data_IF_308751696042
#
_entry.id   IF_308751696042
#
_cell.length_a   1.000
_cell.length_b   1.000
_cell.length_c   1.000
_cell.angle_alpha   90.00
_cell.angle_beta   90.00
_cell.angle_gamma   90.00
#
_symmetry.space_group_name_H-M   'P 1'
#
loop_
_entity.id
_entity.type
_entity.pdbx_description
1 polymer ?
#
# COMPACT_ATOMS: atom_id res chain seq x y z
N UNK A 1 -2.19 -12.68 -8.23
CA UNK A 1 -1.07 -13.65 -7.63
C UNK A 1 0.38 -13.46 -8.89
N UNK A 2 1.32 -12.59 -8.99
CA UNK A 2 2.00 -12.52 -9.46
C UNK A 2 3.10 -13.48 -9.12
N UNK A 3 3.87 -14.38 -8.99
CA UNK A 3 4.54 -15.67 -8.01
C UNK A 3 5.39 -15.05 -7.37
N UNK A 4 4.19 -15.53 -6.01
CA UNK A 4 5.25 -15.88 -4.76
C UNK A 4 5.98 -14.92 -4.22
N UNK A 5 5.56 -13.41 -4.31
CA UNK A 5 6.13 -12.70 -3.34
C UNK A 5 4.72 -11.64 -2.50
N UNK A 6 5.12 -11.30 -1.42
CA UNK A 6 4.03 -10.81 -0.59
C UNK A 6 4.17 -9.36 -1.09
N UNK A 7 3.09 -8.90 -1.54
CA UNK A 7 2.81 -7.11 -2.10
C UNK A 7 2.74 -6.48 -1.05
N UNK A 8 2.91 -5.46 -0.54
CA UNK A 8 2.32 -4.02 0.56
C UNK A 8 0.94 -4.54 0.93
N UNK A 9 0.32 -4.80 0.10
CA UNK A 9 -1.08 -5.32 1.14
C UNK A 9 -1.20 -6.85 2.05
N UNK A 10 -0.31 -7.53 1.14
CA UNK A 10 -0.14 -8.66 1.92
C UNK A 10 0.18 -8.62 3.57
N UNK A 11 1.55 -7.94 3.03
CA UNK A 11 2.02 -6.99 4.33
C UNK A 11 0.56 -6.39 5.44
N UNK A 12 0.46 -5.25 5.34
CA UNK A 12 -0.71 -4.64 6.00
C UNK A 12 -1.64 -5.59 6.50
N UNK A 13 -2.61 -6.66 5.83
CA UNK A 13 -2.94 -7.41 6.14
C UNK A 13 -2.58 -9.01 7.23
N UNK A 14 -1.33 -9.25 7.12
CA UNK A 14 -1.29 -9.68 8.16
C UNK A 14 -0.59 -9.08 9.28
N UNK A 15 -0.22 -7.86 9.08
CA UNK A 15 0.39 -7.02 10.84
C UNK A 15 -1.68 -7.40 11.02
N UNK A 16 -2.22 -6.92 10.25
CA UNK A 16 -3.62 -6.63 11.21
C UNK A 16 -4.15 -7.61 11.69
N UNK A 17 -3.81 -8.72 10.85
CA UNK A 17 -4.30 -10.03 11.75
C UNK A 17 -3.83 -10.85 13.08
N UNK A 18 -2.10 -10.63 12.68
CA UNK A 18 -1.49 -10.82 13.88
C UNK A 18 -1.99 -10.14 15.26
N UNK A 19 -1.66 -8.73 15.04
CA UNK A 19 -2.26 -7.75 16.01
C UNK A 19 -3.51 -8.07 17.06
N UNK A 20 -4.54 -8.06 16.01
CA UNK A 20 -5.75 -8.67 16.40
C UNK A 20 -5.63 -10.16 17.22
N UNK A 21 -4.94 -10.78 16.89
CA UNK A 21 -5.28 -12.25 17.21
C UNK A 21 -3.77 -11.71 18.68
N UNK A 22 -3.06 -10.61 18.50
CA UNK A 22 -2.39 -10.73 19.75
C UNK A 22 -3.43 -9.93 21.17
N UNK A 23 -4.52 -9.49 20.67
CA UNK A 23 -4.99 -8.98 21.42
C UNK A 23 -6.04 -9.55 22.04
N UNK A 24 -6.16 -11.14 21.72
CA UNK A 24 -6.71 -12.07 22.34
C UNK A 24 -8.11 -12.44 21.01
N UNK A 25 -8.31 -11.74 19.64
CA UNK A 25 -9.79 -12.26 19.18
C UNK A 25 -9.12 -13.01 18.29
N UNK A 26 -10.37 -13.96 17.77
CA UNK A 26 -10.17 -14.84 17.12
C UNK A 26 -10.66 -13.96 15.44
N UNK A 27 -9.32 -14.29 14.70
CA UNK A 27 -9.41 -13.92 12.89
C UNK A 27 -9.03 -15.22 12.32
N UNK A 28 -10.32 -14.92 11.54
CA UNK A 28 -10.16 -16.00 10.21
C UNK A 28 -10.23 -15.50 8.52
N UNK A 29 -9.54 -16.01 8.08
CA UNK A 29 -9.42 -15.37 6.48
C UNK A 29 -10.73 -16.25 5.77
N UNK A 30 -11.25 -15.41 4.69
CA UNK A 30 -12.02 -15.89 3.59
C UNK A 30 -10.91 -15.19 2.61
N UNK A 31 -10.60 -16.04 1.42
CA UNK A 31 -9.68 -15.87 0.54
C UNK A 31 -10.39 -16.49 -0.79
N UNK A 32 -10.76 -15.88 -1.48
CA UNK A 32 -10.88 -15.83 -3.19
C UNK A 32 -9.29 -16.94 -3.94
N UNK A 33 -9.28 -18.00 -4.31
CA UNK A 33 -8.04 -18.58 -4.53
C UNK A 33 -8.32 -19.25 -5.98
N UNK A 34 -6.96 -19.76 -6.51
CA UNK A 34 -7.02 -20.15 -7.43
C UNK A 34 -8.23 -21.44 -7.99
N UNK A 35 -8.67 -21.48 -9.32
CA UNK A 35 -9.51 -22.94 -10.03
C UNK A 35 -10.80 -22.27 -9.35
N UNK A 36 -11.25 -21.14 -8.91
CA UNK A 36 -12.86 -20.62 -8.52
C UNK A 36 -13.18 -21.53 -7.07
N UNK A 37 -11.58 -21.71 -6.21
CA UNK A 37 -11.74 -21.91 -5.07
C UNK A 37 -12.05 -20.82 -4.04
N UNK A 38 -12.96 -21.14 -2.58
CA UNK A 38 -12.71 -19.96 -1.39
C UNK A 38 -12.18 -20.81 -0.32
N UNK A 39 -11.03 -20.31 0.29
CA UNK A 39 -10.39 -20.70 1.52
C UNK A 39 -10.82 -19.92 2.81
N UNK A 40 -11.19 -20.74 3.27
CA UNK A 40 -11.32 -20.45 4.90
C UNK A 40 -10.58 -20.57 6.21
N UNK A 41 -9.54 -19.88 6.62
CA UNK A 41 -8.61 -20.49 7.69
C UNK A 41 -8.35 -19.79 8.59
N UNK A 42 -8.12 -19.84 9.91
CA UNK A 42 -7.31 -19.30 11.20
C UNK A 42 -5.78 -18.89 10.53
N UNK A 43 -5.00 -19.66 10.02
CA UNK A 43 -4.01 -20.09 9.80
C UNK A 43 -3.46 -19.87 7.84
N UNK A 44 -3.14 -19.15 7.77
CA UNK A 44 -2.25 -19.05 6.28
C UNK A 44 -1.68 -19.43 5.75
N UNK A 45 -0.91 -20.38 6.46
CA UNK A 45 -0.15 -21.36 6.12
C UNK A 45 -0.80 -22.99 5.53
N UNK A 46 -1.95 -22.50 5.90
CA UNK A 46 -2.90 -23.83 5.57
C UNK A 46 -4.37 -23.72 5.00
N UNK A 47 -4.06 -24.04 3.48
CA UNK A 47 -5.43 -23.99 2.52
C UNK A 47 -6.74 -24.79 2.80
N UNK A 48 -7.26 -24.74 4.05
CA UNK A 48 -8.69 -24.93 4.16
C UNK A 48 -9.64 -24.58 2.90
N UNK A 49 -10.07 -25.80 2.09
CA UNK A 49 -11.21 -25.31 1.27
C UNK A 49 -12.75 -24.70 2.54
N UNK A 50 -12.96 -23.33 2.02
CA UNK A 50 -14.50 -22.90 2.59
C UNK A 50 -15.64 -24.22 2.00
N UNK A 51 -16.10 -24.59 3.34
CA UNK A 51 -17.56 -24.98 3.03
C UNK A 51 -18.44 -24.41 2.29
N UNK A 52 -19.17 -25.29 1.15
CA UNK A 52 -19.84 -24.56 0.23
C UNK A 52 -21.06 -25.43 -0.21
N UNK A 53 -22.29 -24.81 -0.18
CA UNK A 53 -23.32 -25.64 -0.37
C UNK A 53 -23.84 -25.82 -2.25
N UNK A 54 -24.64 -25.24 -2.50
CA UNK A 54 -25.50 -25.09 -4.11
C UNK A 54 -24.08 -24.85 -4.77
N UNK A 55 -22.98 -23.78 -4.54
CA UNK A 55 -22.12 -23.40 -5.02
C UNK A 55 -20.98 -24.09 -5.35
N UNK A 56 -20.84 -25.18 -4.59
CA UNK A 56 -20.09 -26.57 -4.69
C UNK A 56 -20.56 -27.64 -5.55
N UNK A 57 -21.98 -27.71 -6.11
CA UNK A 57 -22.51 -28.73 -6.80
C UNK A 57 -22.36 -28.50 -8.16
N UNK A 58 -22.01 -29.77 -8.93
CA UNK A 58 -21.96 -30.15 -10.43
C UNK A 58 -22.86 -29.65 -11.30
N UNK A 59 -24.09 -29.30 -11.04
CA UNK A 59 -24.98 -28.02 -11.72
C UNK A 59 -24.47 -26.91 -11.39
N UNK A 60 -23.96 -26.37 -10.83
CA UNK A 60 -23.39 -25.09 -10.54
C UNK A 60 -21.91 -24.82 -11.43
N UNK A 61 -21.03 -25.63 -11.52
CA UNK A 61 -20.07 -25.55 -12.35
C UNK A 61 -20.15 -25.86 -13.75
N UNK A 62 -21.22 -27.15 -14.23
CA UNK A 62 -21.59 -26.86 -15.30
C UNK A 62 -22.36 -25.15 -15.83
N UNK A 63 -23.48 -24.58 -15.22
CA UNK A 63 -23.67 -23.25 -15.39
C UNK A 63 -22.70 -22.28 -15.65
N UNK A 64 -21.79 -22.49 -14.96
CA UNK A 64 -20.71 -21.55 -15.01
C UNK A 64 -19.52 -21.90 -16.30
N UNK A 65 -19.25 -22.92 -16.39
CA UNK A 65 -19.19 -23.51 -17.73
C UNK A 65 -19.63 -23.12 -19.17
N UNK A 66 -20.86 -22.96 -18.98
CA UNK A 66 -22.06 -23.16 -20.02
C UNK A 66 -21.78 -21.27 -20.17
N UNK A 67 -21.90 -20.61 -19.33
CA UNK A 67 -21.68 -18.85 -19.54
C UNK A 67 -20.19 -18.26 -19.52
N UNK A 68 -19.30 -19.68 -19.28
CA UNK A 68 -17.99 -19.10 -19.94
C UNK A 68 -17.65 -19.27 -21.32
N UNK A 69 -18.44 -20.72 -22.21
CA UNK A 69 -18.51 -20.45 -23.57
C UNK A 69 -19.46 -19.38 -23.87
N UNK A 70 -20.71 -19.39 -23.79
CA UNK A 70 -21.11 -17.93 -24.15
C UNK A 70 -20.87 -16.65 -24.43
N UNK A 71 -20.29 -16.40 -23.13
CA UNK A 71 -19.27 -14.87 -22.81
C UNK A 71 -18.12 -15.08 -24.11
N UNK A 72 -17.36 -16.21 -23.98
CA UNK A 72 -16.57 -16.01 -24.88
C UNK A 72 -16.78 -16.01 -26.62
N UNK A 73 -17.67 -16.52 -26.61
CA UNK A 73 -19.00 -16.88 -27.95
C UNK A 73 -19.18 -15.33 -28.43
N UNK A 74 -19.65 -14.75 -27.68
CA UNK A 74 -20.43 -13.36 -27.73
C UNK A 74 -19.39 -12.21 -27.56
N UNK A 75 -18.13 -12.77 -27.61
CA UNK A 75 -16.81 -11.49 -27.48
C UNK A 75 -16.72 -10.89 -26.02
N UNK A 76 -17.88 -11.05 -25.19
CA UNK A 76 -18.22 -10.24 -23.94
C UNK A 76 -17.17 -11.20 -23.01
N UNK A 77 -16.67 -10.02 -21.95
CA UNK A 77 -15.34 -10.14 -21.08
C UNK A 77 -15.52 -10.74 -19.75
N UNK A 78 -15.19 -11.78 -18.85
CA UNK A 78 -15.63 -12.60 -17.87
C UNK A 78 -15.90 -11.40 -16.87
N UNK A 79 -17.57 -11.94 -15.97
CA UNK A 79 -17.65 -10.86 -15.21
C UNK A 79 -17.31 -11.42 -13.78
N UNK A 80 -16.49 -12.07 -13.90
CA UNK A 80 -16.58 -12.74 -12.11
C UNK A 80 -17.72 -12.70 -11.46
N UNK A 81 -19.62 -13.35 -11.80
CA UNK A 81 -20.29 -13.11 -11.40
C UNK A 81 -20.37 -14.88 -10.17
N UNK A 82 -19.80 -16.28 -10.96
CA UNK A 82 -19.75 -16.94 -10.53
C UNK A 82 -18.76 -17.03 -9.17
N UNK A 83 -18.03 -16.33 -9.19
CA UNK A 83 -16.69 -16.56 -7.97
C UNK A 83 -17.57 -15.71 -6.71
N UNK A 84 -18.32 -14.53 -7.16
CA UNK A 84 -18.74 -13.71 -6.48
C UNK A 84 -20.11 -15.00 -5.78
N UNK A 85 -20.66 -15.73 -6.14
CA UNK A 85 -21.91 -16.82 -5.83
C UNK A 85 -20.88 -17.74 -4.82
N UNK A 86 -19.81 -18.25 -5.18
CA UNK A 86 -19.32 -18.90 -4.09
C UNK A 86 -18.57 -18.16 -2.74
N UNK A 87 -18.33 -16.97 -3.17
CA UNK A 87 -17.89 -16.36 -1.75
C UNK A 87 -18.87 -16.16 -1.41
N UNK A 88 -19.98 -15.86 -1.82
CA UNK A 88 -21.14 -15.19 -1.13
C UNK A 88 -21.62 -16.58 -0.23
N UNK A 89 -21.65 -17.90 -0.92
CA UNK A 89 -21.86 -19.20 -0.47
C UNK A 89 -21.07 -19.64 0.82
N UNK A 90 -20.00 -19.21 0.77
CA UNK A 90 -18.65 -19.68 1.49
C UNK A 90 -18.56 -18.94 2.81
N UNK A 91 -19.26 -17.62 2.65
CA UNK A 91 -19.13 -16.81 3.80
C UNK A 91 -20.54 -16.81 4.53
N UNK A 92 -22.41 -17.17 3.92
CA UNK A 92 -22.83 -17.46 4.53
C UNK A 92 -22.33 -18.78 5.69
N UNK A 93 -21.79 -19.77 5.69
CA UNK A 93 -21.10 -20.92 6.08
C UNK A 93 -20.13 -20.62 7.38
N UNK A 94 -19.11 -20.17 6.98
CA UNK A 94 -18.43 -19.55 7.48
C UNK A 94 -18.65 -18.68 8.52
N UNK A 95 -19.36 -16.97 8.51
CA UNK A 95 -19.52 -15.93 9.00
C UNK A 95 -19.69 -16.32 10.15
N UNK A 96 -21.54 -17.20 10.34
CA UNK A 96 -21.70 -17.15 12.21
C UNK A 96 -21.34 -17.62 12.88
N UNK A 97 -21.33 -16.52 13.89
CA UNK A 97 -20.71 -16.23 15.25
C UNK A 97 -19.32 -15.61 15.30
N UNK A 98 -19.03 -15.20 13.98
CA UNK A 98 -18.48 -13.83 13.88
C UNK A 98 -18.65 -12.36 14.24
N UNK A 99 -18.51 -11.50 15.32
CA UNK A 99 -19.03 -10.45 15.20
C UNK A 99 -18.70 -9.34 14.62
N UNK A 100 -17.78 -9.16 13.72
CA UNK A 100 -17.68 -8.21 12.60
C UNK A 100 -17.24 -9.07 11.27
N UNK A 101 -16.90 -8.41 10.25
CA UNK A 101 -16.09 -8.63 8.89
C UNK A 101 -15.40 -7.29 7.89
N UNK A 102 -14.19 -7.59 8.29
CA UNK A 102 -13.02 -6.41 7.72
C UNK A 102 -12.55 -7.18 6.20
N UNK A 103 -13.28 -6.20 5.58
CA UNK A 103 -13.05 -6.46 3.72
C UNK A 103 -11.88 -5.58 3.25
N UNK A 104 -11.07 -6.57 2.90
CA UNK A 104 -9.98 -5.28 1.55
C UNK A 104 -11.19 -5.20 0.26
N UNK A 105 -10.94 -3.72 0.11
CA UNK A 105 -11.67 -3.35 -1.31
C UNK A 105 -11.05 -4.59 -2.53
N UNK A 106 -11.89 -5.06 -3.65
CA UNK A 106 -11.02 -5.73 -4.55
C UNK A 106 -12.56 -5.82 -5.97
N UNK A 107 -11.53 -5.21 -7.10
CA UNK A 107 -12.68 -5.53 -9.09
C UNK A 107 -13.49 -6.57 -8.15
N UNK A 108 -14.31 -6.20 -8.94
CA UNK A 108 -15.90 -7.27 -9.10
C UNK A 108 -16.35 -8.27 -8.38
N UNK A 109 -15.98 -7.89 -6.66
CA UNK A 109 -16.25 -8.49 -5.66
C UNK A 109 -17.39 -8.04 -5.07
N UNK A 110 -18.12 -8.51 -4.50
CA UNK A 110 -19.56 -7.96 -3.02
C UNK A 110 -19.92 -9.50 -2.63
N UNK A 111 -19.70 -10.62 -3.08
CA UNK A 111 -19.73 -11.56 -2.04
C UNK A 111 -20.17 -11.82 -0.67
N UNK A 112 -18.99 -11.10 -0.47
CA UNK A 112 -18.77 -11.10 1.26
C UNK A 112 -19.85 -9.55 1.93
N UNK A 113 -19.80 -8.28 1.43
CA UNK A 113 -20.76 -7.56 1.49
C UNK A 113 -22.02 -7.99 1.64
N UNK A 114 -22.46 -8.59 0.38
CA UNK A 114 -23.97 -9.37 0.27
C UNK A 114 -24.41 -10.80 1.45
N UNK A 115 -23.60 -11.45 1.56
CA UNK A 115 -23.56 -11.91 3.23
C UNK A 115 -23.59 -11.23 4.35
N UNK A 116 -22.61 -10.52 4.63
CA UNK A 116 -22.73 -9.95 6.13
C UNK A 116 -24.45 -8.95 6.21
N UNK A 117 -24.93 -8.36 5.10
CA UNK A 117 -26.12 -7.87 4.86
C UNK A 117 -26.89 -8.95 5.19
N UNK A 118 -27.03 -10.46 4.94
CA UNK A 118 -28.13 -11.11 4.97
C UNK A 118 -27.88 -11.46 6.68
N UNK A 119 -26.98 -11.98 6.48
CA UNK A 119 -26.50 -12.51 8.39
C UNK A 119 -26.66 -11.57 9.63
N UNK A 120 -26.75 -10.23 9.27
CA UNK A 120 -26.55 -8.95 9.80
C UNK A 120 -25.73 -8.58 10.97
N UNK A 121 -24.53 -9.25 10.12
CA UNK A 121 -23.03 -8.70 10.69
C UNK A 121 -22.43 -7.24 10.59
N UNK A 122 -22.01 -6.94 11.44
CA UNK A 122 -21.10 -5.87 10.81
C UNK A 122 -19.80 -5.39 10.01
N UNK A 123 -19.83 -4.49 8.99
CA UNK A 123 -19.02 -4.88 7.82
C UNK A 123 -18.21 -3.76 7.66
N UNK A 124 -17.18 -3.64 7.92
CA UNK A 124 -16.19 -2.76 7.62
C UNK A 124 -15.46 -2.67 6.24
N UNK A 125 -15.05 -2.18 4.94
CA UNK A 125 -14.75 -1.78 4.34
C UNK A 125 -13.72 -0.96 4.34
N UNK A 126 -11.95 -1.59 4.05
CA UNK A 126 -10.89 -1.10 3.54
C UNK A 126 -10.95 -0.81 2.34
N UNK A 127 -10.84 0.67 2.02
CA UNK A 127 -10.67 1.30 0.54
C UNK A 127 -9.22 1.75 0.63
N UNK A 128 -8.54 0.70 0.18
CA UNK A 128 -7.09 1.26 -0.08
C UNK A 128 -6.91 2.53 -1.43
N UNK A 129 -7.61 1.90 -2.03
CA UNK A 129 -7.24 2.83 -3.85
C UNK A 129 -8.81 2.73 -4.66
N UNK A 130 -8.89 3.45 -5.38
CA UNK A 130 -9.96 3.53 -6.27
C UNK A 130 -9.24 2.68 -7.53
N UNK A 131 -9.70 1.08 -7.53
CA UNK A 131 -8.78 0.00 -8.20
C UNK A 131 -9.33 0.69 -9.59
N UNK A 132 -10.55 1.39 -10.09
CA UNK A 132 -10.83 1.80 -11.34
C UNK A 132 -9.68 2.57 -11.52
N UNK A 133 -9.62 3.68 -11.09
CA UNK A 133 -8.91 5.34 -11.03
C UNK A 133 -7.19 4.53 -11.27
N UNK A 134 -6.86 3.31 -10.39
CA UNK A 134 -5.49 3.10 -10.55
C UNK A 134 -5.25 2.38 -12.15
N UNK A 135 -6.11 1.51 -12.64
CA UNK A 135 -5.95 1.07 -13.80
C UNK A 135 -5.70 1.91 -15.11
N UNK A 136 -6.83 3.38 -14.52
CA UNK A 136 -6.51 4.76 -15.81
C UNK A 136 -4.97 4.67 -15.77
N UNK A 137 -4.86 5.16 -14.22
CA UNK A 137 -3.12 5.58 -14.23
C UNK A 137 -2.37 4.80 -14.75
N UNK A 138 -2.32 3.61 -14.66
CA UNK A 138 -1.27 2.28 -15.23
C UNK A 138 -1.31 2.05 -16.78
N UNK A 139 -2.46 3.29 -17.33
CA UNK A 139 -2.80 2.96 -19.25
C UNK A 139 -3.09 1.96 -19.35
N UNK A 140 -3.87 1.22 -18.05
CA UNK A 140 -4.69 0.29 -18.45
C UNK A 140 -5.91 0.04 -18.78
N UNK A 141 -6.71 1.44 -19.27
CA UNK A 141 -8.17 1.66 -18.44
C UNK A 141 -9.16 0.11 -18.23
N UNK A 142 -9.81 -0.01 -17.42
CA UNK A 142 -11.20 -0.45 -17.26
C UNK A 142 -12.31 -0.12 -18.38
N UNK A 143 -12.73 -0.61 -19.15
CA UNK A 143 -13.82 -0.07 -20.19
C UNK A 143 -15.29 -1.04 -20.20
N UNK A 144 -16.07 -0.43 -21.15
CA UNK A 144 -17.69 -0.82 -21.19
C UNK A 144 -17.93 -1.33 -20.19
N UNK A 145 -18.62 -3.03 -20.32
CA UNK A 145 -19.09 -3.70 -19.82
C UNK A 145 -18.12 -3.74 -17.99
N UNK A 146 -17.00 -3.81 -18.51
CA UNK A 146 -16.28 -4.43 -17.18
C UNK A 146 -16.48 -3.53 -15.96
N UNK A 147 -15.94 -2.08 -16.29
CA UNK A 147 -16.14 -0.58 -16.05
C UNK A 147 -17.38 -0.59 -15.02
N UNK A 148 -18.54 -0.85 -15.87
CA UNK A 148 -19.48 -0.58 -15.08
C UNK A 148 -19.85 -1.90 -14.34
N UNK A 149 -19.58 -3.13 -14.48
CA UNK A 149 -19.24 -3.89 -13.49
C UNK A 149 -18.70 -3.70 -12.25
N UNK A 150 -17.54 -3.36 -12.58
CA UNK A 150 -16.51 -2.84 -11.48
C UNK A 150 -17.34 -1.69 -9.87
N UNK A 151 -17.98 -0.91 -11.41
CA UNK A 151 -18.48 0.38 -10.72
C UNK A 151 -19.42 -0.03 -9.48
N UNK A 152 -20.53 -0.91 -10.29
CA UNK A 152 -21.55 -1.27 -9.54
C UNK A 152 -21.20 -1.99 -8.49
N UNK A 153 -20.33 -2.96 -8.20
CA UNK A 153 -19.69 -4.02 -7.42
C UNK A 153 -18.83 -3.16 -6.05
N UNK A 154 -18.22 -1.95 -6.85
CA UNK A 154 -17.62 -1.46 -5.78
C UNK A 154 -19.14 -0.21 -4.63
N UNK A 155 -19.56 0.13 -5.13
CA UNK A 155 -20.60 0.99 -5.27
C UNK A 155 -21.71 0.50 -4.06
N UNK A 156 -22.30 -1.19 -4.19
CA UNK A 156 -22.74 -1.78 -3.72
C UNK A 156 -22.27 -2.26 -1.99
N UNK A 157 -20.79 -2.38 -2.46
CA UNK A 157 -19.64 -2.97 -0.82
C UNK A 157 -19.90 -1.52 -0.67
N UNK A 158 -19.65 0.04 -0.82
CA UNK A 158 -19.63 1.16 -0.33
C UNK A 158 -21.08 1.55 0.18
N UNK A 159 -22.38 0.92 -0.44
CA UNK A 159 -23.53 1.15 0.01
C UNK A 159 -23.78 0.54 1.54
N UNK A 160 -23.31 -0.86 1.32
CA UNK A 160 -23.20 -1.85 2.37
C UNK A 160 -22.95 -1.74 3.75
N UNK A 161 -20.92 -1.04 3.66
CA UNK A 161 -20.35 -1.08 4.60
C UNK A 161 -21.53 -0.06 5.90
N UNK A 162 -21.13 -0.28 7.21
CA UNK A 162 -21.37 0.41 8.04
C UNK A 162 -20.39 1.24 8.45
N UNK A 163 -18.89 0.88 8.34
CA UNK A 163 -17.88 2.09 8.04
C UNK A 163 -16.89 1.63 6.91
N UNK A 164 -16.36 2.70 6.26
CA UNK A 164 -14.98 2.66 5.35
C UNK A 164 -14.15 3.33 5.68
N UNK A 165 -12.78 2.12 6.21
CA UNK A 165 -11.53 3.06 6.52
C UNK A 165 -10.85 3.14 4.96
N UNK A 166 -10.58 4.31 4.82
CA UNK A 166 -9.80 4.88 3.50
C UNK A 166 -8.25 5.22 4.14
N UNK A 167 -7.21 5.44 3.42
CA UNK A 167 -5.72 5.16 3.88
C UNK A 167 -5.30 6.84 4.05
N UNK A 168 -5.98 8.12 3.16
CA UNK A 168 -5.78 9.96 3.74
C UNK A 168 -7.22 10.35 3.25
N UNK A 169 -6.54 11.92 3.76
CA UNK A 169 -7.81 13.23 3.76
C UNK A 169 -8.04 13.03 2.40
N UNK A 170 -7.21 12.73 0.95
CA UNK A 170 -8.06 12.83 -0.26
C UNK A 170 -8.79 11.92 -0.69
N UNK A 171 -8.12 10.26 -0.29
CA UNK A 171 -8.94 9.12 -0.33
C UNK A 171 -10.61 9.55 0.69
N UNK A 172 -10.71 9.88 1.75
CA UNK A 172 -12.11 10.28 1.69
C UNK A 172 -12.89 11.22 1.09
N UNK A 173 -12.05 12.60 0.27
CA UNK A 173 -12.70 13.50 -0.24
C UNK A 173 -13.77 12.53 -1.64
N UNK A 174 -12.67 11.84 -1.95
CA UNK A 174 -12.72 10.99 -3.43
C UNK A 174 -14.16 10.48 -3.07
N UNK A 175 -14.28 9.40 -1.79
CA UNK A 175 -15.00 8.58 -1.23
C UNK A 175 -16.06 9.40 -1.53
N UNK A 176 -16.49 10.64 -0.28
CA UNK A 176 -17.47 11.58 -0.25
C UNK A 176 -18.06 11.97 -2.18
N UNK A 177 -16.76 12.71 -2.66
CA UNK A 177 -17.36 13.20 -3.69
C UNK A 177 -17.92 12.22 -4.84
N UNK A 178 -17.17 11.53 -5.38
CA UNK A 178 -17.08 10.72 -6.64
C UNK A 178 -18.28 9.33 -6.38
N UNK A 179 -17.75 8.95 -4.93
CA UNK A 179 -18.87 7.79 -4.66
C UNK A 179 -20.03 7.68 -4.05
N UNK A 180 -19.62 8.89 -3.67
CA UNK A 180 -21.49 9.93 -2.83
C UNK A 180 -21.60 8.51 -1.25
N UNK A 181 -19.99 8.52 -0.88
CA UNK A 181 -20.34 8.03 0.66
C UNK A 181 -20.64 9.07 1.57
N UNK A 182 -21.34 8.52 2.58
CA UNK A 182 -21.89 9.53 4.09
C UNK A 182 -20.93 9.88 4.79
N UNK A 183 -20.09 11.12 4.39
CA UNK A 183 -18.83 11.88 5.39
C UNK A 183 -18.59 10.58 7.15
N UNK A 184 -19.74 10.50 7.66
CA UNK A 184 -19.74 10.27 9.05
C UNK A 184 -19.73 8.49 9.16
N UNK A 185 -19.64 7.90 7.62
CA UNK A 185 -18.88 6.48 7.53
C UNK A 185 -17.77 5.88 6.85
N UNK A 186 -16.76 7.23 6.78
CA UNK A 186 -15.72 7.30 6.35
C UNK A 186 -14.18 7.77 7.63
N UNK A 187 -13.23 6.70 7.97
CA UNK A 187 -12.40 6.89 8.77
C UNK A 187 -11.24 6.74 8.20
N UNK A 188 -10.28 7.66 8.00
CA UNK A 188 -8.46 7.51 7.72
C UNK A 188 -8.25 7.12 8.97
N UNK A 189 -7.87 6.47 8.33
CA UNK A 189 -6.74 5.24 8.90
C UNK A 189 -5.15 4.96 8.09
N UNK A 190 -3.79 5.97 8.06
CA UNK A 190 -2.97 6.04 6.87
C UNK A 190 -2.28 4.77 7.26
N UNK A 191 -1.33 4.61 6.74
CA UNK A 191 -0.51 3.25 6.54
C UNK A 191 0.35 3.50 7.59
N UNK A 192 1.15 2.63 7.93
CA UNK A 192 2.44 2.83 9.34
C UNK A 192 3.06 2.21 9.36
N UNK A 193 4.22 1.72 10.14
CA UNK A 193 5.53 1.14 9.82
C UNK A 193 5.76 0.07 11.07
N UNK A 194 6.51 -0.77 10.97
CA UNK A 194 7.08 -1.88 12.08
C UNK A 194 8.22 -1.04 12.86
N UNK A 195 7.93 0.31 13.83
CA UNK A 195 8.93 1.28 14.22
C UNK A 195 9.74 0.19 15.30
N UNK A 196 9.76 -1.10 15.79
CA UNK A 196 10.79 -2.37 16.26
C UNK A 196 11.76 -2.73 15.15
N UNK A 197 11.46 -2.99 14.16
CA UNK A 197 12.06 -3.39 12.84
C UNK A 197 12.80 -2.69 12.11
N UNK A 198 12.15 -1.06 11.89
CA UNK A 198 12.58 0.27 11.48
C UNK A 198 13.12 0.68 12.37
N UNK A 199 14.46 0.89 12.06
CA UNK A 199 15.31 1.36 13.58
C UNK A 199 16.84 1.82 12.88
N UNK A 200 17.22 3.21 13.69
CA UNK A 200 18.32 3.12 13.34
C UNK A 200 19.24 1.88 13.70
N UNK A 201 20.22 1.50 13.05
CA UNK A 201 21.20 0.06 12.94
C UNK A 201 22.75 0.77 12.65
N UNK A 202 23.58 1.15 13.76
CA UNK A 202 24.34 1.41 13.40
C UNK A 202 25.76 0.19 12.79
N UNK A 203 25.77 -0.75 13.23
CA UNK A 203 25.74 -2.02 12.95
C UNK A 203 25.25 -2.63 11.50
N UNK A 204 24.39 -2.49 11.05
CA UNK A 204 23.84 -3.13 9.67
C UNK A 204 24.21 -1.73 8.62
N UNK A 205 24.21 -0.24 9.14
CA UNK A 205 24.85 0.90 8.18
C UNK A 205 26.33 0.17 8.41
N UNK A 206 27.15 0.04 8.83
CA UNK A 206 28.91 -0.34 8.30
C UNK A 206 28.37 -1.37 7.23
N UNK A 207 27.90 -2.36 7.53
CA UNK A 207 28.06 -3.65 6.94
C UNK A 207 27.46 -3.50 5.46
N UNK A 208 26.14 -2.44 5.62
CA UNK A 208 25.71 -2.34 3.52
C UNK A 208 26.86 -1.63 3.02
N UNK A 209 27.14 -0.27 3.99
CA UNK A 209 28.29 0.51 3.57
C UNK A 209 29.59 0.14 2.92
N UNK A 210 29.98 -0.75 3.47
CA UNK A 210 31.28 -1.81 3.26
C UNK A 210 30.95 -2.56 1.91
N UNK A 211 29.16 -3.24 2.19
CA UNK A 211 29.31 -4.16 0.81
C UNK A 211 29.05 -3.50 -0.56
N UNK A 212 28.82 -1.98 -0.32
CA UNK A 212 28.39 -1.26 -1.12
C UNK A 212 29.76 -0.61 -2.00
N UNK A 213 31.29 -0.81 -1.26
CA UNK A 213 32.36 -0.02 -0.85
C UNK A 213 32.39 1.22 -0.48
N UNK A 214 31.42 1.79 0.12
CA UNK A 214 31.58 3.23 0.53
C UNK A 214 32.21 3.21 2.27
N UNK A 215 32.55 4.28 2.55
CA UNK A 215 33.00 4.65 3.61
C UNK A 215 32.02 5.70 4.48
N UNK A 216 32.37 6.92 4.33
CA UNK A 216 31.25 8.05 4.77
C UNK A 216 30.88 8.71 4.16
N UNK A 217 30.58 8.69 2.24
CA UNK A 217 30.21 9.24 1.18
C UNK A 217 29.12 8.94 1.75
N UNK A 218 28.50 10.41 1.55
CA UNK A 218 26.84 11.10 1.43
C UNK A 218 26.23 10.10 0.33
N UNK A 219 25.02 8.82 1.44
CA UNK A 219 24.09 8.18 0.71
C UNK A 219 22.50 8.18 0.60
N UNK A 220 22.06 8.75 -0.18
CA UNK A 220 20.14 8.51 -1.02
C UNK A 220 20.11 7.13 -0.91
N UNK A 221 18.92 7.19 -0.39
CA UNK A 221 17.93 6.03 -0.92
C UNK A 221 17.06 6.34 -1.28
N UNK A 222 16.25 5.29 -2.28
CA UNK A 222 14.77 4.89 -2.71
C UNK A 222 14.57 3.67 -2.86
N UNK A 223 13.56 3.41 -1.93
CA UNK A 223 12.48 1.96 -1.92
C UNK A 223 11.29 1.46 -2.85
N UNK A 224 11.42 0.59 -3.17
CA UNK A 224 10.07 0.76 -3.96
C UNK A 224 10.05 0.04 -5.56
N UNK A 225 8.65 -0.23 -5.65
CA UNK A 225 8.58 -0.90 -7.22
C UNK A 225 9.07 0.28 -8.30
N UNK A 226 9.96 0.27 -9.35
CA UNK A 226 10.07 0.97 -10.64
C UNK A 226 8.89 1.12 -11.74
N UNK A 227 7.60 1.91 -10.92
CA UNK A 227 6.88 2.26 -11.82
C UNK A 227 6.82 4.03 -12.58
N UNK A 228 5.78 4.18 -12.95
CA UNK A 228 5.56 5.35 -13.27
C UNK A 228 5.65 6.25 -12.99
N UNK A 229 4.35 6.06 -11.81
CA UNK A 229 4.72 7.22 -10.33
C UNK A 229 5.17 7.20 -9.15
N UNK A 230 6.67 6.14 -9.12
CA UNK A 230 7.22 6.73 -8.45
C UNK A 230 8.48 7.10 -9.39
N UNK A 231 8.26 8.41 -9.49
CA UNK A 231 9.18 9.45 -10.33
C UNK A 231 10.78 9.28 -9.94
N UNK A 232 11.58 7.82 -10.42
CA UNK A 232 12.90 7.57 -10.15
C UNK A 232 13.87 8.34 -11.16
N UNK A 233 12.87 8.46 -12.19
CA UNK A 233 13.21 9.70 -13.57
C UNK A 233 13.84 10.93 -12.73
N UNK A 234 13.01 11.29 -11.82
CA UNK A 234 13.38 13.28 -11.49
C UNK A 234 14.65 12.90 -10.52
N UNK A 235 14.33 11.71 -9.76
CA UNK A 235 15.13 11.28 -8.58
C UNK A 235 17.14 11.42 -9.60
N UNK A 236 17.40 10.91 -10.51
CA UNK A 236 18.28 10.45 -11.30
C UNK A 236 18.79 11.45 -11.74
N UNK A 237 17.67 12.60 -12.32
CA UNK A 237 18.29 13.83 -13.15
C UNK A 237 18.57 14.58 -12.25
N UNK A 238 18.13 14.84 -10.73
CA UNK A 238 19.00 15.50 -9.92
C UNK A 238 19.80 15.44 -9.32
N UNK A 239 20.46 13.70 -9.08
CA UNK A 239 21.30 13.29 -8.96
C UNK A 239 22.11 13.77 -10.19
N UNK A 240 22.39 13.91 -11.44
CA UNK A 240 23.33 14.10 -11.96
C UNK A 240 23.49 15.42 -11.63
N UNK A 241 22.51 16.35 -11.80
CA UNK A 241 23.12 17.99 -11.21
C UNK A 241 23.87 18.08 -9.73
N UNK A 242 23.61 17.31 -9.03
CA UNK A 242 24.28 17.59 -7.64
C UNK A 242 25.53 16.73 -7.80
N UNK A 243 25.68 16.18 -8.62
CA UNK A 243 27.39 15.37 -9.18
C UNK A 243 28.31 16.34 -9.45
N UNK A 244 27.97 17.80 -10.07
CA UNK A 244 28.72 18.56 -10.35
C UNK A 244 29.18 19.39 -9.37
N UNK A 245 28.76 19.31 -8.18
CA UNK A 245 28.74 20.27 -6.88
C UNK A 245 29.33 19.05 -5.54
N UNK A 246 28.56 17.72 -5.85
CA UNK A 246 29.29 16.69 -4.97
C UNK A 246 29.46 15.39 -5.43
N UNK A 247 30.56 15.38 -6.37
CA UNK A 247 30.73 13.65 -6.92
C UNK A 247 30.83 12.19 -6.38
N UNK A 248 30.88 12.74 -4.85
CA UNK A 248 31.37 11.91 -3.34
C UNK A 248 29.30 10.96 -3.45
N UNK A 249 28.68 11.93 -3.69
CA UNK A 249 27.27 11.62 -3.47
C UNK A 249 26.78 9.71 -4.21
N UNK A 250 26.71 8.99 -3.48
CA UNK A 250 25.92 7.75 -3.80
C UNK A 250 24.12 7.65 -3.64
N UNK A 251 24.09 6.96 -4.34
CA UNK A 251 22.29 6.85 -4.78
C UNK A 251 21.95 5.25 -4.47
N UNK A 252 21.09 4.46 -3.90
CA UNK A 252 21.12 2.87 -3.78
C UNK A 252 19.68 3.10 -4.28
N UNK A 253 18.78 2.27 -4.72
CA UNK A 253 17.79 1.87 -5.72
C UNK A 253 17.50 0.48 -5.08
N UNK A 254 16.74 0.36 -4.17
CA UNK A 254 16.19 -0.81 -3.87
C UNK A 254 14.72 -1.05 -4.59
N UNK A 255 14.77 -2.41 -5.52
CA UNK A 255 13.53 -2.99 -5.66
C UNK A 255 13.51 -3.11 -7.25
N UNK A 256 12.84 -3.28 -8.28
CA UNK A 256 12.42 -3.85 -9.37
C UNK A 256 10.92 -3.03 -9.84
N UNK A 257 11.20 -3.35 -11.27
CA UNK A 257 9.47 -3.23 -11.99
C UNK A 257 10.09 -2.95 -13.29
N UNK A 258 8.91 -2.89 -14.22
CA UNK A 258 8.42 -2.40 -15.20
C UNK A 258 9.72 -1.37 -16.70
N UNK A 259 10.30 -0.71 -15.64
CA UNK A 259 10.86 0.72 -15.67
C UNK A 259 12.21 0.34 -15.41
N UNK A 260 12.53 -0.70 -14.57
CA UNK A 260 14.36 -0.91 -14.26
C UNK A 260 15.02 -0.90 -15.32
N UNK A 261 14.91 -1.41 -16.50
CA UNK A 261 15.95 -1.24 -17.29
C UNK A 261 16.34 0.45 -17.84
N UNK A 262 15.18 0.84 -17.97
CA UNK A 262 14.94 2.03 -18.88
C UNK A 262 15.53 3.53 -17.82
N UNK A 263 15.47 2.45 -16.63
CA UNK A 263 16.40 3.59 -15.56
C UNK A 263 17.94 3.11 -15.15
N UNK A 264 18.13 1.94 -15.69
CA UNK A 264 19.54 1.62 -15.52
C UNK A 264 20.26 2.60 -16.91
N UNK A 265 19.52 2.45 -17.78
CA UNK A 265 19.70 3.02 -19.06
C UNK A 265 20.34 4.50 -18.97
N UNK A 266 19.27 4.79 -18.60
CA UNK A 266 19.29 6.31 -18.14
C UNK A 266 20.54 6.94 -17.46
N UNK A 267 20.89 6.26 -16.08
CA UNK A 267 21.94 6.46 -15.52
C UNK A 267 22.77 6.45 -15.54
N UNK A 268 23.51 5.47 -16.78
CA UNK A 268 24.15 5.59 -17.82
C UNK A 268 24.40 6.69 -18.78
N UNK A 269 23.48 7.29 -19.39
CA UNK A 269 23.71 8.33 -20.37
C UNK A 269 23.35 9.48 -19.49
N UNK A 270 23.24 9.73 -18.02
CA UNK A 270 23.83 10.94 -17.00
C UNK A 270 25.26 10.69 -16.40
N UNK A 271 25.50 9.64 -16.93
CA UNK A 271 26.86 9.71 -16.60
C UNK A 271 27.38 8.92 -15.15
N UNK A 272 25.95 8.43 -14.67
CA UNK A 272 25.92 7.78 -13.10
C UNK A 272 26.51 6.47 -12.91
N UNK A 273 26.96 5.80 -13.61
CA UNK A 273 27.09 4.40 -13.50
C UNK A 273 27.61 3.91 -12.43
N UNK A 274 28.90 4.97 -11.92
CA UNK A 274 29.66 4.77 -10.30
C UNK A 274 28.93 4.81 -9.47
N UNK A 275 27.57 5.81 -9.16
CA UNK A 275 27.27 5.99 -7.96
C UNK A 275 26.10 5.95 -7.29
N UNK A 276 25.13 5.32 -8.65
CA UNK A 276 23.60 4.73 -9.09
C UNK A 276 24.26 3.36 -8.50
N UNK A 277 23.61 2.34 -7.40
CA UNK A 277 24.04 1.35 -6.93
C UNK A 277 22.17 0.90 -6.75
N UNK A 278 22.00 -0.70 -8.42
CA UNK A 278 20.59 -1.03 -7.94
C UNK A 278 20.71 -2.17 -7.63
N UNK A 279 20.25 -2.80 -6.15
CA UNK A 279 20.05 -3.88 -5.72
C UNK A 279 19.04 -4.84 -5.91
N UNK A 280 18.37 -4.85 -7.42
CA UNK A 280 17.06 -5.49 -7.36
C UNK A 280 16.26 -5.70 -6.42
N UNK A 281 15.43 -6.34 -6.18
CA UNK A 281 14.02 -6.80 -5.36
C UNK A 281 14.86 -7.42 -4.18
N UNK A 282 14.75 -6.89 -3.27
CA UNK A 282 15.55 -7.60 -2.02
C UNK A 282 13.90 -7.89 -0.87
N UNK A 283 14.14 -8.76 -0.19
CA UNK A 283 13.25 -9.61 0.76
C UNK A 283 12.96 -8.26 1.76
N UNK A 284 11.65 -8.05 2.11
CA UNK A 284 11.01 -7.05 3.07
C UNK A 284 11.99 -6.69 4.15
N UNK A 285 12.97 -7.97 4.20
CA UNK A 285 13.09 -8.28 6.13
C UNK A 285 14.33 -7.71 5.78
N UNK A 286 15.22 -7.20 4.70
CA UNK A 286 16.55 -6.25 4.08
C UNK A 286 16.35 -5.51 4.04
N UNK A 287 15.11 -4.53 3.74
CA UNK A 287 14.70 -3.09 3.42
C UNK A 287 15.45 -2.39 4.88
N UNK A 288 15.30 -3.00 6.30
CA UNK A 288 15.36 -2.10 7.27
C UNK A 288 17.32 -1.25 7.10
N UNK A 289 17.66 -2.32 6.95
CA UNK A 289 19.46 -2.77 6.82
C UNK A 289 19.79 -1.16 5.62
N UNK A 290 19.21 -1.55 4.83
CA UNK A 290 20.07 -0.25 3.53
C UNK A 290 19.12 1.11 4.07
N UNK A 291 18.37 0.86 4.89
CA UNK A 291 17.79 2.72 5.23
C UNK A 291 18.69 2.97 6.15
N UNK A 292 18.74 2.18 7.37
CA UNK A 292 20.00 2.17 8.37
C UNK A 292 21.35 2.76 7.72
N UNK A 293 21.79 2.48 6.79
CA UNK A 293 22.66 2.76 5.51
C UNK A 293 22.87 3.98 4.73
N UNK A 294 21.71 4.93 4.92
CA UNK A 294 21.57 5.75 4.26
C UNK A 294 21.11 6.74 5.09
N UNK A 295 21.70 8.03 4.60
CA UNK A 295 21.59 9.26 5.00
C UNK A 295 20.07 10.59 4.99
N UNK A 296 19.74 9.98 3.39
CA UNK A 296 18.62 10.47 3.14
C UNK A 296 17.84 9.89 1.97
N UNK A 297 16.48 9.79 2.73
CA UNK A 297 15.41 8.78 1.93
C UNK A 297 14.36 9.65 1.45
N UNK A 298 14.07 9.16 -0.47
CA UNK A 298 13.37 10.21 -1.29
C UNK A 298 11.96 9.06 -1.86
N UNK A 299 11.11 9.88 -1.38
CA UNK A 299 10.07 9.40 -1.89
C UNK A 299 9.52 10.56 -2.92
N UNK A 300 9.70 10.25 -3.65
CA UNK A 300 9.62 10.99 -5.40
C UNK A 300 8.28 10.82 -5.96
N UNK A 301 7.48 11.52 -6.49
CA UNK A 301 6.07 11.86 -7.20
C UNK A 301 6.20 12.38 -8.27
N UNK A 302 5.39 12.37 -9.30
CA UNK A 302 5.45 12.78 -10.29
C UNK A 302 4.11 13.59 -10.22
N UNK A 303 3.97 15.06 -10.94
CA UNK A 303 2.37 15.64 -10.72
C UNK A 303 1.85 14.74 -11.35
N UNK A 304 1.18 14.34 -10.30
CA UNK A 304 -0.26 13.14 -10.01
C UNK A 304 -1.23 14.64 -9.71
N UNK A 305 -2.42 14.54 -10.21
CA UNK A 305 -3.65 15.30 -10.13
C UNK A 305 -4.03 15.27 -9.09
N UNK A 306 -4.71 16.37 -8.21
CA UNK A 306 -4.40 17.03 -6.80
C UNK A 306 -5.29 15.97 -5.88
N UNK A 307 -6.42 14.96 -6.12
CA UNK A 307 -6.68 13.73 -5.64
C UNK A 307 -5.97 12.53 -5.52
N UNK A 308 -4.72 12.93 -5.54
CA UNK A 308 -4.00 11.73 -5.17
C UNK A 308 -3.67 10.86 -3.72
N UNK A 309 -5.13 10.04 -3.55
CA UNK A 309 -5.08 9.41 -2.09
C UNK A 309 -4.57 8.15 -1.60
N UNK A 310 -2.83 7.87 -2.10
CA UNK A 310 -2.34 7.43 -1.97
C UNK A 310 -1.22 7.53 -0.52
N UNK A 311 -1.28 6.21 0.30
CA UNK A 311 -0.13 6.31 1.77
C UNK A 311 0.67 5.67 1.30
N UNK A 312 1.85 5.54 0.82
CA UNK A 312 2.90 4.91 0.36
C UNK A 312 3.30 4.71 1.58
N UNK A 313 4.05 3.02 1.99
CA UNK A 313 4.19 2.65 2.87
C UNK A 313 5.87 2.69 3.43
N UNK A 314 6.59 2.87 2.63
CA UNK A 314 7.79 3.51 2.39
C UNK A 314 8.34 4.35 3.00
N UNK A 315 7.00 5.77 3.20
CA UNK A 315 7.15 7.01 3.80
C UNK A 315 7.56 6.47 5.35
N UNK A 316 6.52 5.81 5.66
CA UNK A 316 6.67 5.28 7.84
C UNK A 316 7.49 4.58 7.49
N UNK A 317 8.10 3.49 6.90
CA UNK A 317 9.33 2.99 7.13
C UNK A 317 10.49 3.99 7.19
N UNK A 318 10.73 4.60 6.36
CA UNK A 318 11.55 6.31 6.41
C UNK A 318 11.69 6.48 7.92
N UNK A 319 10.41 7.40 7.91
CA UNK A 319 10.46 7.94 9.00
C UNK A 319 10.87 7.15 10.09
N UNK A 320 10.38 5.70 9.94
CA UNK A 320 10.72 4.76 11.38
C UNK A 320 11.81 4.81 11.68
N UNK A 321 12.74 4.76 10.79
CA UNK A 321 14.08 4.19 10.69
C UNK A 321 14.89 5.50 11.43
N UNK A 322 14.24 5.99 11.15
CA UNK A 322 14.91 8.09 11.37
C UNK A 322 16.04 8.68 10.64
N UNK A 323 15.77 8.13 9.18
CA UNK A 323 16.64 8.47 8.16
C UNK A 323 15.90 9.66 7.51
N UNK A 324 16.67 10.94 7.77
CA UNK A 324 15.77 12.19 6.83
C UNK A 324 15.12 11.87 5.55
N UNK A 325 13.92 12.58 5.41
CA UNK A 325 13.20 12.12 4.20
C UNK A 325 12.82 13.63 2.99
N UNK A 326 12.97 13.21 1.97
CA UNK A 326 12.40 14.22 0.97
C UNK A 326 11.63 13.67 0.53
N UNK A 327 10.44 14.67 -0.09
CA UNK A 327 8.97 14.23 -0.49
C UNK A 327 8.49 14.89 -1.68
N UNK A 328 8.11 14.70 -2.61
CA UNK A 328 7.16 15.19 -3.32
C UNK A 328 5.94 15.32 -2.54
N UNK A 329 5.68 16.99 -2.91
CA UNK A 329 4.28 17.28 -2.45
C UNK A 329 3.36 17.34 -3.24
N UNK A 330 2.38 15.71 -2.75
CA UNK A 330 1.30 15.31 -3.68
C UNK A 330 0.81 14.73 -2.46
N UNK A 331 -0.47 14.74 -2.33
CA UNK A 331 -1.81 13.74 -1.24
C UNK A 331 -1.15 14.11 -0.15
N UNK A 332 -1.34 12.93 0.36
CA UNK A 332 -1.05 12.52 2.22
C UNK A 332 0.56 12.98 2.26
N UNK A 333 1.56 12.83 1.05
CA UNK A 333 2.64 13.33 1.92
C UNK A 333 2.97 14.76 2.61
N UNK A 334 1.76 16.06 1.80
CA UNK A 334 2.00 16.85 2.47
C UNK A 334 1.09 16.88 4.05
N UNK A 335 0.65 15.88 4.46
CA UNK A 335 -0.35 16.01 5.88
C UNK A 335 0.57 15.07 6.67
N UNK A 336 1.66 14.37 6.17
CA UNK A 336 2.52 13.69 7.41
C UNK A 336 3.81 14.11 7.27
N UNK A 337 4.38 15.03 5.98
CA UNK A 337 5.47 15.68 6.27
C UNK A 337 5.51 17.33 6.63
N UNK A 338 6.12 17.43 7.82
CA UNK A 338 5.85 18.83 7.75
C UNK A 338 7.35 19.66 7.51
N UNK A 339 7.23 20.44 6.37
CA UNK A 339 8.16 20.80 6.39
C UNK A 339 9.34 21.51 6.88
N UNK A 340 10.85 21.09 6.58
CA UNK A 340 11.79 21.84 7.59
C UNK A 340 11.96 21.06 8.82
N UNK A 341 11.13 20.43 9.51
CA UNK A 341 10.67 19.81 10.55
C UNK A 341 10.91 18.48 10.89
N UNK A 342 10.31 17.47 9.57
CA UNK A 342 10.32 16.10 9.74
C UNK A 342 10.70 15.42 8.84
N UNK A 343 10.95 16.20 7.55
CA UNK A 343 11.69 16.19 6.44
C UNK A 343 11.75 17.28 5.22
N UNK A 344 11.86 17.38 4.16
CA UNK A 344 11.42 18.29 3.19
C UNK A 344 10.65 17.80 1.92
N UNK A 345 9.98 19.26 1.89
CA UNK A 345 8.54 18.57 0.82
C UNK A 345 9.60 19.71 -0.39
N UNK A 346 9.40 19.04 -1.54
CA UNK A 346 9.38 19.78 -3.15
C UNK A 346 8.42 19.44 -4.10
N UNK A 347 8.30 20.77 -4.99
CA UNK A 347 7.51 20.65 -6.22
C UNK A 347 7.75 18.94 -6.33
N UNK A 348 6.41 18.46 -7.05
CA UNK A 348 6.76 17.07 -7.93
C UNK A 348 7.15 17.31 -9.01
N UNK A 349 8.10 16.26 -9.77
CA UNK A 349 8.61 16.20 -10.91
C UNK A 349 9.48 17.02 -11.04
N UNK A 350 9.63 18.35 -10.05
CA UNK A 350 10.57 18.98 -9.86
C UNK A 350 12.45 19.17 -9.67
N UNK A 351 13.27 18.37 -10.66
CA UNK A 351 14.87 18.21 -10.91
C UNK A 351 15.35 19.08 -10.05
N UNK A 352 15.44 20.36 -10.08
CA UNK A 352 16.02 21.40 -9.24
C UNK A 352 16.00 21.25 -8.06
N UNK A 353 14.39 21.52 -7.49
CA UNK A 353 14.15 21.58 -6.10
C UNK A 353 14.51 20.32 -5.64
N UNK A 354 14.37 19.01 -6.01
CA UNK A 354 15.15 17.72 -5.41
C UNK A 354 16.61 17.69 -5.19
N UNK A 355 17.51 18.30 -6.32
CA UNK A 355 18.55 17.90 -6.52
C UNK A 355 19.23 19.40 -5.25
N UNK A 356 18.76 20.26 -5.41
CA UNK A 356 18.61 21.39 -3.77
C UNK A 356 18.37 21.24 -2.28
N UNK A 357 16.92 20.41 -2.72
CA UNK A 357 17.04 19.52 -1.38
C UNK A 357 17.96 18.04 -0.53
N UNK A 358 17.97 17.52 -2.28
CA UNK A 358 19.20 16.56 -1.62
C UNK A 358 20.47 17.42 -0.93
N UNK A 359 20.94 18.55 -1.89
CA UNK A 359 22.42 19.22 -1.46
C UNK A 359 22.37 19.39 0.14
N UNK A 360 21.05 20.31 0.37
CA UNK A 360 20.83 20.73 1.88
C UNK A 360 20.90 19.72 2.81
N UNK A 361 20.44 18.99 2.86
CA UNK A 361 20.81 17.32 3.89
C UNK A 361 21.93 17.02 3.61
N UNK A 362 22.41 16.03 2.53
CA UNK A 362 24.01 15.73 2.22
C UNK A 362 25.14 16.38 2.80
N UNK A 363 24.67 18.36 2.67
CA UNK A 363 26.12 18.46 3.10
C UNK A 363 25.74 19.16 4.33
N UNK A 364 24.55 19.20 4.89
CA UNK A 364 24.48 19.10 6.45
C UNK A 364 23.62 18.35 7.44
N UNK A 365 25.10 17.54 7.84
CA UNK A 365 24.88 16.20 8.67
C UNK A 365 23.68 16.56 9.92
N UNK A 366 24.10 17.67 11.16
CA UNK A 366 22.80 17.85 11.65
C UNK A 366 21.85 18.04 11.67
N UNK A 367 21.04 19.38 9.96
CA UNK A 367 20.02 18.97 10.06
C UNK A 367 19.28 18.09 9.27
N UNK A 368 20.44 17.04 9.03
CA UNK A 368 19.68 15.30 8.43
C UNK A 368 19.30 14.56 9.89
N UNK A 369 20.10 14.52 10.68
CA UNK A 369 19.94 14.17 11.79
C UNK A 369 18.88 14.81 12.51
N UNK A 370 18.13 15.63 12.74
CA UNK A 370 17.71 16.79 13.54
C UNK A 370 15.98 16.09 12.87
N UNK A 371 15.94 16.05 11.20
CA UNK A 371 15.03 16.02 10.50
C UNK A 371 14.56 14.50 11.21
N UNK A 372 15.93 13.47 10.83
CA UNK A 372 15.20 12.17 10.69
C UNK A 372 14.78 11.59 12.15
N UNK A 373 15.50 12.24 13.21
CA UNK A 373 14.65 12.04 14.53
C UNK A 373 13.37 12.71 15.07
N UNK A 374 13.19 13.88 14.20
CA UNK A 374 11.80 14.29 14.54
C UNK A 374 10.82 13.25 13.64
N UNK A 375 11.11 12.67 12.10
CA UNK A 375 10.40 11.83 11.51
C UNK A 375 9.93 10.72 12.75
N UNK A 376 11.37 10.08 13.57
CA UNK A 376 11.01 8.87 13.74
C UNK A 376 10.49 9.42 14.90
N UNK A 377 10.10 10.49 15.97
CA UNK A 377 9.51 10.22 16.72
C UNK A 377 7.80 10.45 16.21
N UNK A 378 7.51 11.22 14.84
CA UNK A 378 6.19 11.05 14.58
C UNK A 378 5.90 9.63 14.16
N UNK A 379 6.49 8.75 13.73
CA UNK A 379 6.36 7.26 13.51
C UNK A 379 6.12 6.45 14.48
N UNK A 380 6.91 7.09 15.53
CA UNK A 380 6.36 6.30 17.08
C UNK A 380 5.72 6.38 17.69
N UNK A 381 4.88 7.74 17.54
CA UNK A 381 4.29 8.12 18.31
C UNK A 381 2.45 8.01 17.59
N UNK A 382 2.35 8.71 16.03
CA UNK A 382 1.26 8.19 14.89
C UNK A 382 1.47 7.49 14.14
N UNK A 383 2.20 6.49 13.83
CA UNK A 383 2.31 5.85 12.60
C UNK A 383 2.85 4.15 13.08
N UNK A 384 2.51 3.81 14.24
CA UNK A 384 3.29 2.67 14.63
C UNK A 384 1.94 1.48 14.71
N UNK A 385 2.62 0.06 14.21
CA UNK A 385 1.17 -0.71 14.09
C UNK A 385 0.52 -0.81 15.71
N UNK A 386 0.91 -0.70 16.91
CA UNK A 386 0.31 -0.28 17.67
C UNK A 386 -1.02 0.62 18.43
N UNK A 387 -0.41 1.66 17.64
CA UNK A 387 -1.38 2.95 17.32
C UNK A 387 -2.88 2.73 16.30
N UNK A 388 -2.53 1.81 15.64
CA UNK A 388 -2.87 1.80 14.57
C UNK A 388 -3.98 0.27 15.17
N UNK A 389 -3.63 -0.79 15.37
CA UNK A 389 -4.52 -1.68 16.10
C UNK A 389 -5.15 -1.28 17.13
N UNK A 390 -4.56 -0.69 18.07
CA UNK A 390 -5.49 0.27 19.25
C UNK A 390 -6.84 0.95 18.67
N UNK A 391 -6.59 1.81 17.47
CA UNK A 391 -7.60 2.74 17.58
C UNK A 391 -8.17 1.29 16.56
N UNK A 392 -8.15 0.95 15.53
CA UNK A 392 -8.76 -0.22 15.14
C UNK A 392 -9.44 -1.67 15.72
N UNK A 393 -9.17 -1.76 17.00
CA UNK A 393 -9.99 -2.37 18.04
C UNK A 393 -10.90 -1.61 18.57
N UNK A 394 -10.87 -0.02 18.85
CA UNK A 394 -12.24 0.63 19.20
C UNK A 394 -13.29 0.88 18.35
N UNK A 395 -12.64 1.02 17.05
CA UNK A 395 -13.56 0.96 16.06
C UNK A 395 -14.36 -0.46 15.81
N UNK A 396 -13.97 -1.66 15.97
CA UNK A 396 -14.62 -2.94 15.77
C UNK A 396 -15.83 -2.76 17.07
N UNK A 397 -15.20 -2.26 18.16
CA UNK A 397 -15.73 -2.26 19.03
C UNK A 397 -17.12 -1.77 19.33
N UNK A 398 -16.78 -0.43 19.08
CA UNK A 398 -17.29 0.72 18.65
C UNK A 398 -18.78 0.35 17.87
N UNK A 399 -18.67 -0.11 16.20
CA UNK A 399 -19.46 -1.07 15.87
C UNK A 399 -20.41 -1.92 15.99
N UNK A 400 -19.46 -3.13 16.78
CA UNK A 400 -20.04 -4.56 17.44
C UNK A 400 -20.86 -3.49 18.30
N UNK A 401 -21.00 -2.83 19.34
CA UNK A 401 -21.56 -2.49 20.28
C UNK A 401 -23.02 -1.32 19.59
N UNK A 402 -23.03 -0.97 18.56
CA UNK A 402 -23.80 0.43 17.85
C UNK A 402 -23.57 1.34 18.21
N UNK A 403 -21.69 2.12 18.59
CA UNK A 403 -21.78 3.50 18.91
C UNK A 403 -21.65 4.28 17.94
N UNK A 404 -21.64 5.60 17.84
CA UNK A 404 -20.97 6.36 17.16
C UNK A 404 -19.41 6.28 16.54
N UNK A 405 -18.91 6.25 15.33
CA UNK A 405 -17.35 6.08 14.69
C UNK A 405 -16.55 7.24 14.48
N UNK A 406 -17.35 8.30 14.73
CA UNK A 406 -16.93 9.66 14.36
C UNK A 406 -15.58 10.40 15.70
N UNK A 407 -15.62 9.53 16.70
CA UNK A 407 -15.09 10.03 18.05
C UNK A 407 -14.11 9.14 17.79
N UNK A 408 -13.44 8.13 16.73
CA UNK A 408 -12.37 7.15 16.49
C UNK A 408 -11.05 7.63 16.05
#
# INVERSE_FOLDING_TARGET
MSGGRPDATYIIQAYVAKGLKSLGHQVTFIIPHYEDKVVCTDDLRKLELAPRSWSGSRWFSFLEKAAWRIQRWLRVPYLNVFLNYRLYDACIHCLPGYDIVYERNGLYRNGVARACKRLKIPYVLYFEADDILEHDYMGKPITGLLRWRAKATAQFNLNTADCVICVSEPAKKHLVSQWHVSPEKVVVFSNVADVHRFRPDPVARAEVRAALGLGDEPLAIFVGNFFEWHDVTTLLKALALLQEKMPEVHLVLVGDGDRRQAMEQLAQELGLGRVVHFTGLLPHEEVPRFLAAADVAVVPYPPLGEDLWLSPLKLYEYMAAGTAVIASAVGQLTEVIQDGQNGLLVPPGDVSAMAWALQQLLQDPALCTRLGRQARQDAEQKHSWENYLSRLERLFMALITGQPVDQI
#
